data_IF_373365993982
#
_entry.id   IF_373365993982
#
_cell.length_a   1.000
_cell.length_b   1.000
_cell.length_c   1.000
_cell.angle_alpha   90.00
_cell.angle_beta   90.00
_cell.angle_gamma   90.00
#
_symmetry.space_group_name_H-M   'P 1'
#
loop_
_entity.id
_entity.type
_entity.pdbx_description
1 polymer ?
#
# COMPACT_ATOMS: atom_id res chain seq x y z
N UNK A 1 3.37 13.98 -8.92
CA UNK A 1 3.65 12.81 -7.69
C UNK A 1 4.78 12.85 -6.48
N UNK A 2 4.53 12.53 -5.22
CA UNK A 2 5.30 12.48 -4.31
C UNK A 2 5.25 11.40 -3.82
N UNK A 3 6.35 10.51 -3.65
CA UNK A 3 6.48 9.50 -2.70
C UNK A 3 6.17 9.74 -1.48
N UNK A 4 5.72 9.57 -0.73
CA UNK A 4 5.67 9.57 0.86
C UNK A 4 5.88 9.01 2.06
N UNK A 5 6.54 9.34 2.55
CA UNK A 5 7.00 8.42 4.06
C UNK A 5 5.95 8.19 4.78
N UNK A 6 5.15 7.37 4.76
CA UNK A 6 4.20 6.72 5.61
C UNK A 6 3.84 6.40 6.97
N UNK A 7 3.67 6.84 7.62
CA UNK A 7 4.14 6.26 9.35
C UNK A 7 2.54 5.71 10.00
N UNK A 8 2.56 4.77 10.91
CA UNK A 8 1.48 4.00 11.36
C UNK A 8 1.68 5.14 12.67
N UNK A 9 -0.23 5.01 13.48
CA UNK A 9 -0.41 5.63 14.14
C UNK A 9 -0.78 4.86 15.49
N UNK A 10 0.05 4.48 16.62
CA UNK A 10 -0.16 3.87 17.41
C UNK A 10 -1.32 4.22 18.32
N UNK A 11 -1.81 5.59 18.14
CA UNK A 11 -2.85 5.60 19.08
C UNK A 11 -4.32 5.36 17.95
N UNK A 12 -3.95 4.81 17.12
CA UNK A 12 -5.40 3.97 15.88
C UNK A 12 -5.59 2.48 16.62
N UNK A 13 -3.88 2.31 16.29
CA UNK A 13 -3.74 0.84 15.75
C UNK A 13 -4.62 -0.51 17.29
N UNK A 14 -5.34 -1.38 16.88
CA UNK A 14 -5.84 -2.25 17.58
C UNK A 14 -5.02 -2.88 18.63
N UNK A 15 -5.28 -3.15 19.73
CA UNK A 15 -4.33 -3.50 21.26
C UNK A 15 -4.01 -5.26 21.04
N UNK A 16 -4.19 -5.48 19.56
CA UNK A 16 -3.82 -6.92 19.10
C UNK A 16 -2.40 -6.81 18.40
N UNK A 17 -2.33 -5.25 17.71
CA UNK A 17 -1.14 -5.01 16.94
C UNK A 17 -0.14 -4.35 17.51
N UNK A 18 0.89 -4.46 17.36
CA UNK A 18 2.71 -4.27 17.48
C UNK A 18 3.36 -3.54 16.19
N UNK A 19 3.40 -2.25 16.11
CA UNK A 19 4.23 -1.03 15.40
C UNK A 19 5.20 -1.55 15.75
N UNK A 20 6.05 -1.33 14.91
CA UNK A 20 7.55 -1.06 15.05
C UNK A 20 7.90 0.54 15.72
N UNK A 21 9.15 0.25 16.19
CA UNK A 21 9.86 1.82 16.98
C UNK A 21 9.93 2.88 15.29
N UNK A 22 10.05 2.34 13.97
CA UNK A 22 9.90 2.85 13.34
C UNK A 22 8.63 3.88 13.07
N UNK A 23 7.52 3.00 12.94
CA UNK A 23 6.37 3.26 12.95
C UNK A 23 6.09 2.87 11.53
N UNK A 24 7.15 1.75 10.71
CA UNK A 24 6.90 1.44 9.27
C UNK A 24 6.44 -0.07 9.31
N UNK A 25 6.64 -1.06 10.19
CA UNK A 25 5.65 -2.37 10.46
C UNK A 25 5.01 -2.74 11.13
N UNK A 26 3.91 -3.27 10.98
CA UNK A 26 2.78 -3.99 11.94
C UNK A 26 2.64 -5.10 12.31
N UNK A 27 2.80 -5.88 12.83
CA UNK A 27 2.39 -7.52 13.31
C UNK A 27 1.43 -7.17 14.04
N UNK A 28 0.51 -8.95 13.97
CA UNK A 28 -0.31 -9.11 14.89
C UNK A 28 0.47 -9.55 15.65
N UNK A 29 -0.18 -9.31 17.36
CA UNK A 29 0.54 -10.52 17.86
C UNK A 29 0.10 -11.56 19.00
N UNK A 30 -0.97 -11.78 18.45
CA UNK A 30 -1.76 -12.92 18.96
C UNK A 30 -2.60 -12.35 19.95
N UNK A 31 -2.68 -11.86 20.83
CA UNK A 31 -3.09 -11.28 22.41
C UNK A 31 -3.26 -9.35 22.37
N UNK A 32 -4.40 -9.80 22.98
CA UNK A 32 -5.07 -8.50 23.46
C UNK A 32 -4.10 -7.76 24.11
N UNK A 33 -3.30 -6.57 23.90
CA UNK A 33 -2.28 -6.04 25.18
C UNK A 33 -3.27 -4.88 25.75
N UNK A 34 -2.23 -4.37 26.88
CA UNK A 34 -2.99 -3.58 27.62
C UNK A 34 -2.08 -1.90 27.12
N UNK A 35 -2.89 -1.01 26.49
CA UNK A 35 -2.49 0.37 26.02
C UNK A 35 -2.98 1.01 26.09
N UNK A 36 -2.70 2.44 26.56
CA UNK A 36 -3.89 3.34 26.34
C UNK A 36 -5.26 3.56 26.20
N UNK A 37 -6.07 3.96 26.45
CA UNK A 37 -7.38 4.19 25.50
C UNK A 37 -7.50 5.28 25.10
N UNK A 38 -7.63 5.20 23.60
CA UNK A 38 -7.65 6.41 22.88
C UNK A 38 -9.29 6.09 22.28
N UNK A 39 -9.94 7.58 21.82
CA UNK A 39 -10.84 7.67 21.27
C UNK A 39 -11.11 7.18 19.86
N UNK A 40 -9.85 7.05 18.94
CA UNK A 40 -9.58 6.82 17.63
C UNK A 40 -8.74 5.63 17.50
N UNK A 41 -8.70 4.58 18.62
CA UNK A 41 -8.36 2.99 18.85
C UNK A 41 -9.22 2.44 18.12
N UNK A 42 -8.99 1.72 17.07
CA UNK A 42 -9.75 0.47 17.09
C UNK A 42 -10.01 -0.85 18.07
N UNK A 43 -11.18 -1.09 18.26
CA UNK A 43 -11.49 -1.70 19.05
C UNK A 43 -12.16 -3.43 18.58
N UNK A 44 -12.39 -3.58 17.55
CA UNK A 44 -13.18 -4.60 16.90
C UNK A 44 -12.43 -5.47 15.73
N UNK A 45 -11.55 -4.84 15.19
CA UNK A 45 -10.61 -5.60 13.70
C UNK A 45 -9.16 -4.85 13.84
N UNK A 46 -8.53 -6.02 13.63
CA UNK A 46 -6.84 -5.48 13.27
C UNK A 46 -6.23 -4.52 12.72
N UNK A 47 -7.01 -3.39 12.50
CA UNK A 47 -6.79 -2.30 11.52
C UNK A 47 -5.98 -1.30 12.56
N UNK A 48 -5.19 -0.23 11.95
CA UNK A 48 -4.53 0.74 12.20
C UNK A 48 -4.63 2.01 11.09
N UNK A 49 -4.15 3.17 11.50
CA UNK A 49 -4.19 4.35 10.45
C UNK A 49 -2.88 4.72 10.18
N UNK A 50 -2.54 5.34 9.30
CA UNK A 50 -1.17 6.88 9.12
C UNK A 50 -1.76 7.78 9.84
N UNK A 51 -0.37 8.04 10.41
CA UNK A 51 -0.72 9.69 10.83
C UNK A 51 -0.91 10.94 9.96
N UNK A 52 -0.05 10.37 8.74
CA UNK A 52 -0.24 11.66 7.51
C UNK A 52 -1.51 11.05 7.37
N UNK A 53 -2.12 12.36 6.49
CA UNK A 53 -3.59 12.25 5.70
C UNK A 53 -3.52 13.22 4.56
N UNK A 54 -4.17 13.23 3.80
CA UNK A 54 -3.84 13.97 1.98
C UNK A 54 -5.10 14.70 1.71
N UNK A 55 -5.40 15.85 1.82
CA UNK A 55 -6.22 16.87 1.20
C UNK A 55 -5.96 17.19 -0.49
N UNK A 56 -4.94 16.83 -0.98
CA UNK A 56 -4.76 17.40 -1.89
C UNK A 56 -3.27 17.12 -2.65
N UNK A 57 -2.86 16.88 -3.71
CA UNK A 57 -1.78 16.12 -4.61
C UNK A 57 -2.13 14.78 -4.80
N UNK A 58 -0.82 14.17 -5.56
CA UNK A 58 -0.59 12.57 -5.95
C UNK A 58 0.25 12.27 -5.15
N UNK A 59 -0.12 11.19 -4.19
CA UNK A 59 0.43 10.61 -3.29
C UNK A 59 1.00 9.22 -3.75
N UNK A 60 2.12 8.51 -3.33
CA UNK A 60 2.07 7.31 -3.21
C UNK A 60 3.21 6.36 -2.27
N UNK A 61 3.16 5.79 -2.19
CA UNK A 61 3.16 4.27 -1.00
C UNK A 61 3.54 2.87 -1.42
N UNK A 62 4.08 2.15 -0.88
CA UNK A 62 4.38 0.80 -1.24
C UNK A 62 4.69 -0.06 0.15
N UNK A 63 3.62 -1.29 0.25
CA UNK A 63 4.07 -1.98 0.87
C UNK A 63 4.24 -3.10 0.63
N UNK A 64 5.36 -3.92 1.21
CA UNK A 64 5.41 -5.49 1.39
C UNK A 64 4.50 -5.78 2.43
N UNK A 65 3.68 -6.95 2.04
CA UNK A 65 2.61 -8.02 2.41
C UNK A 65 3.05 -9.62 2.45
N UNK A 66 4.48 -9.62 1.72
CA UNK A 66 5.03 -10.76 1.55
C UNK A 66 4.58 -12.02 1.46
N UNK A 67 4.51 -13.01 2.57
CA UNK A 67 3.74 -14.26 2.39
C UNK A 67 2.67 -14.08 3.15
N UNK A 68 1.81 -12.97 3.80
CA UNK A 68 0.78 -13.09 4.39
C UNK A 68 -0.66 -13.78 4.27
N UNK A 69 -1.18 -14.26 5.20
CA UNK A 69 -1.95 -15.12 4.45
C UNK A 69 -3.58 -14.23 5.02
N UNK A 70 -3.72 -13.14 5.02
CA UNK A 70 -4.50 -11.85 5.29
C UNK A 70 -3.99 -10.75 5.31
N UNK A 71 -4.48 -9.90 4.45
CA UNK A 71 -4.24 -8.20 4.90
C UNK A 71 -5.06 -7.81 3.81
N UNK A 72 -5.26 -6.58 4.56
CA UNK A 72 -6.28 -5.58 3.65
C UNK A 72 -5.57 -4.11 3.58
N UNK A 73 -5.40 -3.23 2.56
CA UNK A 73 -4.61 -1.90 2.14
C UNK A 73 -5.31 -1.11 1.62
N UNK A 74 -5.09 0.03 2.00
CA UNK A 74 -5.88 1.28 0.77
C UNK A 74 -6.05 2.58 1.67
N UNK A 75 -7.06 3.33 1.55
CA UNK A 75 -7.15 4.48 2.29
C UNK A 75 -8.81 4.54 3.46
N UNK A 76 -8.76 5.24 4.56
CA UNK A 76 -9.73 5.58 4.70
C UNK A 76 -10.23 6.89 4.99
N UNK A 77 -11.48 7.32 4.81
CA UNK A 77 -11.74 8.43 5.60
C UNK A 77 -11.46 9.29 6.71
N UNK A 78 -11.01 10.49 7.39
CA UNK A 78 -10.60 10.90 8.77
C UNK A 78 -11.92 10.78 9.94
N UNK A 79 -12.97 10.49 9.54
CA UNK A 79 -14.08 10.47 10.37
C UNK A 79 -14.84 9.04 10.31
N UNK A 80 -14.07 7.78 9.90
CA UNK A 80 -14.30 7.01 9.95
C UNK A 80 -14.92 6.51 11.77
N UNK A 81 -15.93 5.76 11.78
CA UNK A 81 -15.98 5.21 12.92
C UNK A 81 -15.25 3.88 13.51
N UNK A 82 -14.47 4.40 14.66
CA UNK A 82 -13.09 3.55 15.12
C UNK A 82 -13.57 1.99 15.94
N UNK A 83 -14.97 2.58 16.85
CA UNK A 83 -15.53 1.57 17.43
C UNK A 83 -16.83 0.37 16.50
N UNK A 84 -16.48 -0.78 17.38
CA UNK A 84 -17.18 -1.55 16.87
C UNK A 84 -17.33 -2.36 15.65
N UNK A 85 -18.22 -3.01 15.09
CA UNK A 85 -17.86 -4.28 13.63
C UNK A 85 -18.15 -2.86 12.32
N UNK A 86 -17.30 -2.30 11.79
CA UNK A 86 -17.10 -1.94 10.58
C UNK A 86 -17.29 -2.46 9.57
N UNK A 87 -17.92 -2.47 8.33
CA UNK A 87 -17.61 -3.68 7.09
C UNK A 87 -16.75 -2.41 6.54
N UNK A 88 -15.77 -2.92 5.90
CA UNK A 88 -14.90 -1.86 4.79
C UNK A 88 -15.70 -1.93 3.61
N UNK A 89 -15.97 -0.54 3.40
CA UNK A 89 -16.86 0.01 1.82
C UNK A 89 -16.59 1.42 1.38
N UNK A 90 -16.81 2.26 0.78
CA UNK A 90 -16.71 2.95 -0.15
C UNK A 90 -17.55 4.00 0.98
N UNK A 91 -19.18 3.30 1.32
CA UNK A 91 -19.80 4.48 2.11
C UNK A 91 -19.63 3.74 3.09
N UNK A 92 -18.76 3.69 4.07
CA UNK A 92 -18.46 3.42 5.13
C UNK A 92 -17.13 4.08 5.38
N UNK A 93 -16.59 5.15 4.27
CA UNK A 93 -15.36 5.79 4.24
C UNK A 93 -14.03 5.01 3.99
N UNK A 94 -14.28 3.81 3.27
CA UNK A 94 -13.44 2.41 2.96
C UNK A 94 -13.12 2.48 1.65
N UNK A 95 -11.77 2.70 1.12
CA UNK A 95 -11.38 2.43 -0.36
C UNK A 95 -10.18 1.45 -0.12
N UNK A 96 -10.43 -0.25 0.02
CA UNK A 96 -9.34 -1.21 0.39
C UNK A 96 -9.66 -2.47 -0.59
N UNK A 97 -8.40 -3.11 -0.44
CA UNK A 97 -8.19 -3.89 -1.11
C UNK A 97 -7.53 -4.96 -0.05
N UNK A 98 -8.15 -6.56 -0.24
CA UNK A 98 -7.47 -7.15 0.48
C UNK A 98 -7.27 -8.44 0.14
N UNK A 99 -6.96 -9.39 0.75
CA UNK A 99 -7.04 -10.88 0.18
C UNK A 99 -6.66 -11.48 1.48
N UNK A 100 -7.94 -12.45 1.63
CA UNK A 100 -8.45 -13.30 2.93
C UNK A 100 -8.47 -14.77 2.41
N UNK A 101 -8.63 -15.73 3.42
CA UNK A 101 -9.19 -17.41 3.16
C UNK A 101 -8.39 -17.86 2.35
N UNK A 102 -6.84 -17.20 1.90
CA UNK A 102 -5.90 -18.33 1.34
C UNK A 102 -5.68 -17.91 0.00
N UNK A 103 -7.33 -17.85 -0.20
CA UNK A 103 -7.19 -17.92 -2.38
C UNK A 103 -7.69 -17.13 -2.98
N UNK A 104 -8.17 -15.64 -2.60
CA UNK A 104 -8.94 -14.81 -3.27
C UNK A 104 -8.63 -13.45 -2.79
N UNK A 105 -8.65 -12.68 -3.87
CA UNK A 105 -8.17 -10.88 -3.82
C UNK A 105 -9.56 -10.22 -4.17
N UNK A 106 -9.74 -9.52 -2.94
CA UNK A 106 -11.23 -8.68 -3.03
C UNK A 106 -10.87 -6.98 -2.95
N UNK A 107 -11.40 -6.14 -4.04
CA UNK A 107 -11.70 -5.01 -3.72
C UNK A 107 -13.27 -4.88 -2.63
N UNK A 108 -13.02 -4.36 -1.89
CA UNK A 108 -13.93 -3.70 -0.79
C UNK A 108 -15.39 -2.52 -1.46
N UNK A 109 -15.65 -2.61 -2.55
CA UNK A 109 -16.38 -1.72 -3.28
C UNK A 109 -17.76 -2.67 -2.68
N UNK A 110 -18.73 -1.47 -3.62
CA UNK A 110 -20.39 -1.69 -3.08
C UNK A 110 -20.85 -2.03 -4.69
N UNK A 111 -21.34 -3.50 -4.86
CA UNK A 111 -20.81 -4.75 -4.05
C UNK A 111 -19.21 -5.01 -3.90
N UNK A 112 -18.86 -5.58 -3.05
CA UNK A 112 -17.47 -6.45 -3.54
C UNK A 112 -16.71 -6.74 -4.54
N UNK A 113 -15.91 -6.31 -5.18
CA UNK A 113 -16.16 -6.88 -6.27
C UNK A 113 -14.69 -7.88 -6.63
N UNK A 114 -14.68 -9.15 -7.13
CA UNK A 114 -13.19 -10.14 -6.82
C UNK A 114 -12.18 -9.90 -8.07
N UNK A 115 -11.42 -9.81 -7.54
CA UNK A 115 -10.05 -9.77 -8.31
C UNK A 115 -8.90 -10.46 -8.68
N UNK A 116 -8.82 -10.47 -10.36
CA UNK A 116 -8.00 -11.59 -11.11
C UNK A 116 -6.63 -11.07 -11.01
N UNK A 117 -6.05 -11.54 -9.71
CA UNK A 117 -4.73 -11.18 -9.97
C UNK A 117 -3.87 -12.69 -10.49
N UNK A 118 -2.99 -11.87 -11.24
CA UNK A 118 -2.17 -13.56 -11.18
C UNK A 118 -0.44 -13.51 -10.30
N UNK A 119 -1.04 -14.96 -9.51
CA UNK A 119 0.28 -15.08 -8.42
C UNK A 119 -0.07 -14.31 -7.73
N UNK A 120 0.89 -14.38 -6.51
CA UNK A 120 0.54 -13.99 -5.06
C UNK A 120 1.11 -12.28 -5.25
N UNK A 121 0.03 -11.39 -4.52
CA UNK A 121 0.84 -9.50 -4.03
C UNK A 121 1.54 -9.83 -2.98
N UNK A 122 3.25 -10.12 -3.62
CA UNK A 122 4.32 -9.81 -2.60
C UNK A 122 4.58 -8.38 -2.00
N UNK A 123 4.20 -7.93 -3.10
CA UNK A 123 4.65 -5.97 -2.27
C UNK A 123 3.67 -5.12 -3.75
N UNK A 124 2.70 -4.16 -2.94
CA UNK A 124 1.09 -3.43 -3.59
C UNK A 124 1.88 -1.68 -3.70
N UNK A 125 1.82 -1.33 -4.48
CA UNK A 125 1.81 0.26 -4.71
C UNK A 125 0.57 0.60 -4.51
N UNK A 126 0.35 1.63 -3.90
CA UNK A 126 -0.79 2.60 -3.33
C UNK A 126 -0.69 3.86 -4.13
N UNK A 127 -1.67 4.14 -5.05
CA UNK A 127 -1.12 5.45 -5.89
C UNK A 127 -2.75 6.74 -5.81
N UNK A 128 -2.57 7.07 -4.91
CA UNK A 128 -3.96 8.32 -4.58
C UNK A 128 -3.75 9.95 -5.35
N UNK A 129 -4.64 10.10 -5.95
CA UNK A 129 -4.56 10.99 -6.94
C UNK A 129 -6.12 11.93 -6.53
N UNK A 130 -5.92 12.90 -5.79
CA UNK A 130 -6.84 13.31 -5.25
C UNK A 130 -7.56 14.85 -6.00
N UNK A 131 -6.80 14.95 -7.20
CA UNK A 131 -7.59 15.74 -8.34
C UNK A 131 -8.23 14.82 -9.08
N UNK A 132 -7.69 13.66 -9.77
CA UNK A 132 -8.53 13.17 -10.59
C UNK A 132 -9.47 11.80 -9.28
N UNK A 133 -9.80 11.93 -8.42
CA UNK A 133 -10.32 11.75 -7.33
C UNK A 133 -10.22 9.97 -7.95
N UNK A 134 -8.66 9.77 -7.68
CA UNK A 134 -8.89 8.18 -7.77
C UNK A 134 -7.65 7.61 -7.16
N UNK A 135 -7.66 5.97 -6.60
CA UNK A 135 -7.22 5.38 -6.06
C UNK A 135 -6.48 4.04 -6.52
N UNK A 136 -5.52 3.91 -7.40
CA UNK A 136 -5.18 3.07 -8.11
C UNK A 136 -4.05 1.81 -7.03
N UNK A 137 -4.26 0.92 -6.98
CA UNK A 137 -3.28 -0.56 -6.29
C UNK A 137 -2.84 -0.95 -8.00
N UNK A 138 -1.27 -1.38 -7.23
CA UNK A 138 -0.50 -2.07 -8.27
C UNK A 138 0.46 -2.92 -7.77
N UNK A 139 0.32 -4.34 -8.58
CA UNK A 139 1.37 -4.82 -8.26
C UNK A 139 3.00 -4.54 -8.65
N UNK A 140 3.86 -4.11 -7.42
CA UNK A 140 4.84 -3.78 -8.02
C UNK A 140 6.23 -4.59 -8.71
N UNK A 141 6.39 -5.86 -8.00
CA UNK A 141 6.51 -6.98 -8.78
C UNK A 141 6.26 -6.99 -9.96
N UNK A 142 5.49 -7.13 -10.49
CA UNK A 142 4.71 -7.82 -11.78
C UNK A 142 4.90 -6.35 -12.93
N UNK A 143 4.39 -5.29 -12.04
CA UNK A 143 4.24 -4.31 -13.13
C UNK A 143 2.80 -3.76 -13.65
N UNK A 144 1.91 -4.28 -12.99
CA UNK A 144 0.73 -4.76 -13.47
C UNK A 144 -0.41 -3.55 -12.43
N UNK A 145 -1.22 -3.09 -13.21
CA UNK A 145 -2.41 -2.76 -12.16
C UNK A 145 -3.17 -4.03 -11.73
N UNK A 146 -3.81 -3.66 -10.19
CA UNK A 146 -4.46 -4.36 -9.68
C UNK A 146 -6.15 -4.33 -9.70
N UNK A 147 -6.37 -2.72 -9.41
CA UNK A 147 -7.46 -2.17 -9.33
C UNK A 147 -7.56 -1.09 -9.00
N UNK A 148 -8.59 0.04 -9.40
CA UNK A 148 -8.20 1.20 -9.35
C UNK A 148 -10.20 1.71 -8.94
N UNK A 149 -10.22 2.38 -7.75
CA UNK A 149 -11.30 3.32 -7.44
C UNK A 149 -11.48 4.34 -7.78
N UNK A 150 -12.99 4.86 -8.13
CA UNK A 150 -13.29 5.93 -8.38
C UNK A 150 -13.58 6.43 -6.91
N UNK A 151 -13.43 7.47 -6.71
CA UNK A 151 -13.76 8.22 -5.15
C UNK A 151 -14.64 9.48 -5.18
N UNK A 152 -16.07 8.95 -4.59
CA UNK A 152 -16.80 9.74 -5.56
C UNK A 152 -16.99 11.54 -4.85
N UNK A 153 -17.49 11.94 -5.72
CA UNK A 153 -17.91 13.54 -5.17
C UNK A 153 -19.23 13.70 -4.08
N UNK A 154 -19.41 12.34 -3.54
CA UNK A 154 -20.61 12.09 -2.97
C UNK A 154 -20.65 12.97 -1.62
N UNK A 155 -18.80 13.43 -1.28
CA UNK A 155 -18.94 14.48 -0.03
C UNK A 155 -18.78 16.17 -1.17
N UNK A 156 -19.13 16.74 -0.74
CA UNK A 156 -18.93 18.28 -0.04
C UNK A 156 -18.58 18.20 1.71
N UNK A 157 -17.39 17.34 2.00
CA UNK A 157 -17.05 17.01 3.47
C UNK A 157 -15.65 17.36 3.01
N UNK A 158 -15.47 18.65 3.49
CA UNK A 158 -13.87 18.59 3.86
C UNK A 158 -13.20 17.80 4.75
N UNK A 159 -11.98 17.49 4.61
CA UNK A 159 -11.30 16.55 5.18
C UNK A 159 -10.27 15.63 4.36
N UNK A 160 -9.74 14.94 5.06
CA UNK A 160 -8.43 14.34 4.53
C UNK A 160 -8.35 12.40 4.31
N UNK A 161 -7.98 11.91 3.40
CA UNK A 161 -7.98 10.08 3.10
C UNK A 161 -6.56 9.90 3.77
N UNK A 162 -6.50 9.21 4.96
CA UNK A 162 -5.66 8.51 5.48
C UNK A 162 -5.17 7.24 5.17
N UNK A 163 -4.14 6.85 4.62
CA UNK A 163 -3.33 5.19 4.26
C UNK A 163 -4.16 4.13 5.61
N UNK A 164 -4.88 3.23 5.27
CA UNK A 164 -5.32 1.99 5.62
C UNK A 164 -4.56 1.00 6.01
N UNK A 165 -4.46 0.41 6.89
CA UNK A 165 -3.99 -0.94 7.09
C UNK A 165 -4.51 -2.03 7.97
N UNK A 166 -4.27 -3.34 7.19
CA UNK A 166 -4.98 -4.08 8.45
C UNK A 166 -4.48 -5.35 8.15
N UNK A 167 -4.03 -6.08 9.36
CA UNK A 167 -3.37 -7.59 9.28
C UNK A 167 -4.80 -8.86 8.70
N UNK A 168 -5.46 -8.34 8.76
CA UNK A 168 -6.76 -9.38 8.19
C UNK A 168 -7.43 -10.18 9.69
N UNK A 169 -8.20 -10.94 9.44
CA UNK A 169 -8.83 -11.26 10.56
C UNK A 169 -8.02 -11.87 11.79
N UNK A 170 -8.16 -11.60 13.26
CA UNK A 170 -7.47 -12.26 14.12
C UNK A 170 -8.05 -13.49 14.38
N UNK A 171 -6.95 -14.18 13.61
CA UNK A 171 -7.13 -15.79 13.59
C UNK A 171 -6.40 -16.24 15.19
N UNK A 172 -6.69 -17.63 14.93
CA UNK A 172 -6.05 -18.47 16.37
C UNK A 172 -5.06 -18.74 16.35
N UNK A 173 -4.64 -18.86 14.59
CA UNK A 173 -2.86 -18.82 14.50
C UNK A 173 -2.04 -17.21 14.39
N UNK A 174 -1.93 -16.22 14.65
CA UNK A 174 -1.49 -15.58 14.15
C UNK A 174 -0.42 -15.88 12.85
N UNK A 175 -0.54 -14.58 12.25
CA UNK A 175 0.58 -14.45 10.86
C UNK A 175 1.48 -13.34 11.66
N UNK A 176 2.89 -14.16 11.83
CA UNK A 176 4.11 -13.30 12.30
C UNK A 176 4.33 -12.26 11.40
N UNK A 177 4.60 -12.52 10.26
CA UNK A 177 5.39 -11.80 9.45
C UNK A 177 4.39 -10.03 9.32
N UNK A 178 5.23 -9.35 9.83
CA UNK A 178 4.71 -8.07 9.67
C UNK A 178 4.32 -7.67 8.24
N UNK A 179 3.18 -6.38 8.07
CA UNK A 179 3.13 -5.55 6.92
C UNK A 179 4.13 -4.57 7.22
N UNK A 180 4.93 -4.29 6.54
CA UNK A 180 6.18 -3.25 6.18
C UNK A 180 5.54 -2.48 5.08
N UNK A 181 5.64 -1.38 5.42
CA UNK A 181 5.47 0.36 4.52
C UNK A 181 7.66 0.01 4.16
N UNK A 182 7.35 0.25 3.08
CA UNK A 182 8.50 0.17 2.39
C UNK A 182 9.46 1.71 2.50
N UNK A 183 10.38 1.85 2.80
CA UNK A 183 11.51 2.90 2.79
C UNK A 183 12.03 3.04 1.51
N UNK A 184 12.51 4.63 1.68
CA UNK A 184 13.77 4.29 0.65
C UNK A 184 13.27 4.78 -1.14
N UNK A 185 12.44 5.43 -1.27
CA UNK A 185 12.05 5.73 -2.68
C UNK A 185 13.50 6.39 -3.54
N UNK A 186 14.00 6.10 -3.93
CA UNK A 186 15.00 6.64 -4.81
C UNK A 186 14.60 7.86 -5.79
N UNK A 187 15.10 8.99 -4.94
CA UNK A 187 15.22 10.20 -5.90
C UNK A 187 15.03 10.36 -7.52
N UNK A 188 15.11 9.58 -8.22
CA UNK A 188 15.20 9.32 -9.43
C UNK A 188 13.45 9.39 -10.10
N UNK A 189 12.29 9.51 -8.89
CA UNK A 189 10.93 9.52 -9.60
C UNK A 189 10.90 11.12 -9.94
N UNK A 190 11.71 11.63 -8.90
CA UNK A 190 11.17 13.29 -8.75
C UNK A 190 11.52 14.13 -9.87
N UNK A 191 12.73 14.08 -10.79
CA UNK A 191 13.43 14.46 -11.72
C UNK A 191 12.53 13.99 -13.37
N UNK A 192 11.81 13.00 -13.15
CA UNK A 192 11.55 12.50 -14.53
C UNK A 192 10.13 12.45 -14.87
N UNK A 193 8.84 13.05 -13.49
CA UNK A 193 7.78 13.13 -13.84
C UNK A 193 7.24 14.75 -14.04
N UNK A 194 8.50 15.60 -14.55
CA UNK A 194 7.89 17.09 -15.16
C UNK A 194 7.43 16.83 -16.21
N UNK A 195 7.29 15.74 -17.23
CA UNK A 195 6.02 16.18 -18.11
C UNK A 195 4.93 15.71 -17.90
N UNK A 196 3.73 16.75 -18.62
CA UNK A 196 2.51 16.82 -18.29
C UNK A 196 2.05 15.12 -18.72
N UNK A 197 0.83 14.68 -18.14
CA UNK A 197 0.20 14.10 -18.55
C UNK A 197 -0.85 14.03 -19.18
N UNK A 198 -0.93 13.91 -20.24
CA UNK A 198 -2.28 14.41 -21.04
C UNK A 198 -2.83 13.39 -21.35
N UNK A 199 -4.14 13.40 -21.06
CA UNK A 199 -5.35 12.85 -20.97
C UNK A 199 -6.01 12.82 -22.45
N UNK A 200 -5.33 11.97 -23.25
CA UNK A 200 -6.81 11.86 -24.48
C UNK A 200 -8.14 11.20 -24.67
N UNK A 201 -8.83 12.16 -24.48
CA UNK A 201 -10.05 11.31 -24.80
C UNK A 201 -10.25 10.68 -25.95
N UNK A 202 -10.99 9.41 -25.72
CA UNK A 202 -11.34 8.17 -26.68
C UNK A 202 -10.41 6.55 -26.28
N UNK A 203 -10.86 6.48 -26.30
CA UNK A 203 -11.64 4.64 -26.25
C UNK A 203 -9.72 4.24 -27.22
N UNK A 204 -8.99 3.82 -26.33
CA UNK A 204 -7.79 2.95 -27.02
C UNK A 204 -6.78 2.73 -26.01
N UNK A 205 -6.38 1.43 -25.84
CA UNK A 205 -6.26 0.72 -24.46
C UNK A 205 -4.26 0.59 -24.57
N UNK A 206 -4.48 2.60 -24.89
CA UNK A 206 -2.45 2.91 -24.53
C UNK A 206 -1.73 3.58 -22.99
N UNK A 207 -3.03 3.70 -22.13
CA UNK A 207 -2.88 4.78 -21.07
C UNK A 207 -1.92 3.74 -19.95
N UNK A 208 -1.43 3.00 -20.60
CA UNK A 208 -0.68 2.17 -19.07
C UNK A 208 0.81 2.20 -19.70
N UNK A 209 1.24 2.85 -20.68
CA UNK A 209 2.53 2.80 -21.30
C UNK A 209 3.44 3.44 -20.44
N UNK A 210 3.22 4.37 -19.28
CA UNK A 210 3.68 5.54 -18.98
C UNK A 210 4.30 5.19 -16.92
N UNK A 211 3.59 4.17 -16.87
CA UNK A 211 3.61 4.03 -15.51
C UNK A 211 5.15 2.61 -15.14
N UNK A 212 4.83 2.06 -16.08
CA UNK A 212 6.47 0.92 -15.42
C UNK A 212 7.36 1.54 -16.61
N UNK A 213 8.26 2.16 -17.14
CA UNK A 213 9.60 1.96 -17.67
C UNK A 213 10.55 2.72 -16.19
N UNK A 214 10.04 2.78 -15.22
CA UNK A 214 10.85 3.67 -13.88
C UNK A 214 11.36 2.41 -12.85
N UNK A 215 11.44 1.02 -13.39
CA UNK A 215 11.60 0.10 -12.86
C UNK A 215 12.60 -0.81 -13.80
N UNK A 216 13.63 -0.53 -14.90
CA UNK A 216 14.03 -1.18 -15.54
C UNK A 216 15.59 -0.93 -15.47
N UNK A 217 15.97 0.37 -15.12
CA UNK A 217 17.52 0.44 -15.15
C UNK A 217 18.36 0.27 -13.85
N UNK A 218 17.69 -1.18 -12.82
CA UNK A 218 18.67 -1.09 -11.80
C UNK A 218 18.68 -2.59 -11.81
N UNK A 219 19.13 -3.32 -13.34
CA UNK A 219 19.75 -4.15 -13.63
C UNK A 219 20.98 -3.90 -14.36
N UNK A 220 21.62 -2.58 -14.43
CA UNK A 220 22.75 -2.09 -15.27
C UNK A 220 23.86 -1.85 -14.36
N UNK A 221 23.81 -1.56 -13.02
CA UNK A 221 24.79 -0.90 -12.22
C UNK A 221 25.37 -1.75 -10.95
N UNK A 222 24.88 -3.18 -11.01
CA UNK A 222 25.39 -4.30 -9.99
C UNK A 222 26.67 -5.29 -10.45
N UNK A 223 27.27 -5.19 -11.77
CA UNK A 223 28.07 -6.01 -12.69
C UNK A 223 28.76 -5.63 -13.35
N UNK A 224 30.00 -4.63 -12.49
CA UNK A 224 31.18 -4.20 -13.06
C UNK A 224 31.76 -3.31 -11.85
N UNK A 225 32.48 -4.54 -11.05
CA UNK A 225 33.54 -3.99 -10.80
C UNK A 225 35.44 -5.50 -10.76
N UNK A 226 35.53 -5.46 -11.62
CA UNK A 226 36.87 -5.76 -11.60
C UNK A 226 36.98 -6.80 -10.32
N UNK A 227 38.18 -8.07 -10.87
CA UNK A 227 38.85 -8.28 -10.80
C UNK A 227 40.07 -8.77 -11.53
N UNK A 228 41.20 -8.53 -11.64
CA UNK A 228 42.24 -8.38 -12.29
C UNK A 228 43.47 -9.47 -12.02
N UNK A 229 43.77 -9.94 -13.02
CA UNK A 229 44.76 -10.75 -13.36
C UNK A 229 45.52 -11.57 -12.50
N UNK A 230 45.64 -12.91 -12.93
CA UNK A 230 47.45 -13.29 -12.63
C UNK A 230 47.45 -14.16 -13.54
N UNK A 231 48.50 -13.65 -14.61
CA UNK A 231 49.09 -14.25 -15.77
C UNK A 231 50.57 -14.88 -14.60
N UNK A 232 50.43 -16.29 -14.68
CA UNK A 232 51.77 -17.27 -14.92
C UNK A 232 52.00 -18.08 -15.95
N UNK A 233 53.19 -17.24 -16.74
CA UNK A 233 54.14 -18.01 -17.96
C UNK A 233 55.70 -18.14 -17.06
N UNK A 234 56.27 -19.15 -17.44
CA UNK A 234 57.49 -18.85 -16.72
C UNK A 234 57.98 -20.26 -17.09
N UNK A 235 58.93 -20.66 -18.39
CA UNK A 235 59.94 -21.58 -18.65
C UNK A 235 61.10 -21.95 -18.36
N UNK A 236 61.58 -23.22 -18.47
CA UNK A 236 62.37 -23.92 -18.77
C UNK A 236 62.36 -25.06 -19.67
#
# INVERSE_FOLDING_TARGET
MVAVDVTLDADTAHPRLEISDDGKSVKDTGIIRKVPSKEKRFDSHTFVLAKEGYTSGRHYWEVDVGKRRSWALGIAWESVTSKGTVTPSPKNGFWVIGFADEQEYWAHSDPWTRLSVSGKLQKTGVFLDMSAKQLLFYNVCKKAAVYTFSIGDGTSQEGKFIPFFSTGRAAAKPDTVPLKIVQGFHYDLQSRLRRPILYSQGSDRSVMRLLPSLCLLNKAKQGEDRSVFVTSSGNF
#
